data_IF_136710414744
#
_entry.id   IF_136710414744
#
_cell.length_a   1.000
_cell.length_b   1.000
_cell.length_c   1.000
_cell.angle_alpha   90.00
_cell.angle_beta   90.00
_cell.angle_gamma   90.00
#
_symmetry.space_group_name_H-M   'P 1'
#
loop_
_entity.id
_entity.type
_entity.pdbx_description
1 polymer ?
#
# COMPACT_ATOMS: atom_id res chain seq x y z
N UNK A 1 -1.27 -3.76 -21.43
CA UNK A 1 0.12 -3.88 -22.13
C UNK A 1 0.54 -2.19 -22.12
N UNK A 2 -0.13 -0.68 -21.46
CA UNK A 2 -0.07 -0.23 -21.84
C UNK A 2 1.76 0.35 -21.09
N UNK A 3 1.70 -0.29 -20.33
CA UNK A 3 3.32 0.07 -19.53
C UNK A 3 4.18 -1.24 -19.66
N UNK A 4 3.93 -2.05 -20.51
CA UNK A 4 4.79 -3.13 -20.74
C UNK A 4 6.45 -2.94 -21.07
N UNK A 5 6.54 -2.07 -21.49
CA UNK A 5 7.98 -1.53 -22.20
C UNK A 5 8.74 -0.43 -21.05
N UNK A 6 7.60 -0.12 -20.08
CA UNK A 6 8.60 1.06 -19.33
C UNK A 6 8.89 0.52 -18.11
N UNK A 7 10.34 1.03 -17.76
CA UNK A 7 11.15 0.45 -17.00
C UNK A 7 10.66 0.81 -15.63
N UNK A 8 10.26 1.90 -15.37
CA UNK A 8 9.42 2.39 -14.17
C UNK A 8 8.23 2.08 -13.58
N UNK A 9 7.50 1.32 -14.47
CA UNK A 9 6.50 0.82 -13.96
C UNK A 9 6.49 -0.50 -13.28
N UNK A 10 5.94 -1.00 -12.18
CA UNK A 10 5.48 -2.14 -11.36
C UNK A 10 4.23 -2.37 -12.18
N UNK A 11 4.11 -4.02 -12.57
CA UNK A 11 2.43 -4.53 -12.82
C UNK A 11 1.99 -5.02 -11.23
N UNK A 12 0.67 -5.49 -11.78
CA UNK A 12 0.52 -5.50 -10.30
C UNK A 12 0.17 -7.06 -10.59
N UNK A 13 0.00 -7.67 -9.25
CA UNK A 13 -0.05 -8.92 -9.53
C UNK A 13 -0.88 -9.39 -9.71
N UNK A 14 -0.82 -10.33 -10.87
CA UNK A 14 -2.02 -10.85 -11.71
C UNK A 14 -3.31 -11.69 -11.02
N UNK A 15 -2.98 -12.71 -10.11
CA UNK A 15 -3.88 -13.45 -9.37
C UNK A 15 -4.50 -12.53 -8.28
N UNK A 16 -3.87 -11.56 -7.56
CA UNK A 16 -4.71 -10.31 -6.80
C UNK A 16 -5.47 -9.23 -7.29
N UNK A 17 -4.69 -9.22 -8.25
CA UNK A 17 -6.23 -8.37 -9.88
C UNK A 17 -7.46 -8.89 -9.83
N UNK A 18 -7.39 -10.00 -9.76
CA UNK A 18 -8.27 -11.09 -10.07
C UNK A 18 -9.01 -10.85 -8.82
N UNK A 19 -8.27 -11.35 -8.10
CA UNK A 19 -9.38 -11.53 -6.79
C UNK A 19 -9.81 -10.42 -6.09
N UNK A 20 -9.26 -9.39 -6.17
CA UNK A 20 -9.77 -7.78 -5.69
C UNK A 20 -11.33 -7.21 -6.92
N UNK A 21 -11.50 -8.09 -7.75
CA UNK A 21 -12.66 -7.50 -8.84
C UNK A 21 -12.95 -8.68 -8.64
N UNK A 22 -13.16 -10.08 -8.70
CA UNK A 22 -13.87 -11.36 -8.12
C UNK A 22 -15.37 -11.29 -6.65
N UNK A 23 -16.51 -10.99 -7.14
CA UNK A 23 -17.30 -10.80 -5.86
C UNK A 23 -17.36 -11.93 -5.00
N UNK A 24 -17.27 -13.21 -5.40
CA UNK A 24 -17.28 -14.56 -4.79
C UNK A 24 -15.63 -14.53 -4.25
N UNK A 25 -14.88 -13.69 -4.02
CA UNK A 25 -12.93 -13.93 -3.44
C UNK A 25 -12.98 -12.19 -2.95
N UNK A 26 -13.64 -11.09 -3.45
CA UNK A 26 -13.88 -10.05 -2.64
C UNK A 26 -14.67 -9.34 -1.59
N UNK A 27 -14.94 -9.85 -0.45
CA UNK A 27 -15.85 -9.39 0.26
C UNK A 27 -16.43 -7.98 0.65
N UNK A 28 -15.68 -7.21 -0.18
CA UNK A 28 -16.14 -6.42 -0.06
C UNK A 28 -17.24 -5.74 -0.63
N UNK A 29 -17.17 -6.48 -1.66
CA UNK A 29 -19.15 -6.36 -2.83
C UNK A 29 -19.78 -6.54 -2.38
N UNK A 30 -20.07 -6.98 -0.92
CA UNK A 30 -20.99 -6.54 0.43
C UNK A 30 -21.67 -5.33 0.54
N UNK A 31 -20.53 -4.81 0.67
CA UNK A 31 -21.09 -3.49 0.85
C UNK A 31 -20.60 -2.20 -0.29
N UNK A 32 -19.93 -2.26 -1.29
CA UNK A 32 -19.82 -1.89 -2.26
C UNK A 32 -20.29 -2.59 -3.84
N UNK A 33 -20.41 -1.92 -4.79
CA UNK A 33 -20.64 -2.16 -6.27
C UNK A 33 -19.48 -1.52 -6.81
N UNK A 34 -19.36 -2.41 -8.22
CA UNK A 34 -18.01 -2.16 -8.99
C UNK A 34 -18.58 -2.20 -10.53
N UNK A 35 -18.62 -1.38 -11.22
CA UNK A 35 -18.22 -1.72 -13.11
C UNK A 35 -17.39 -1.42 -13.48
N UNK A 36 -16.86 -1.96 -14.27
CA UNK A 36 -15.45 -1.39 -14.88
C UNK A 36 -16.57 -1.63 -16.64
N UNK A 37 -15.12 -0.74 -17.22
CA UNK A 37 -15.53 -0.18 -18.97
C UNK A 37 -14.47 -0.12 -19.92
N UNK A 38 -14.14 -0.48 -20.84
CA UNK A 38 -13.15 -0.53 -21.67
C UNK A 38 -13.65 1.04 -23.31
N UNK A 39 -12.42 1.53 -23.05
CA UNK A 39 -12.70 2.26 -24.26
C UNK A 39 -11.93 1.38 -25.79
N UNK A 40 -12.79 1.37 -26.88
CA UNK A 40 -11.99 1.03 -27.63
C UNK A 40 -12.34 2.26 -28.80
N UNK A 41 -11.12 2.39 -29.61
CA UNK A 41 -10.48 3.34 -30.72
C UNK A 41 -9.94 2.16 -31.91
N UNK A 42 -10.53 2.59 -33.19
CA UNK A 42 -10.24 1.79 -34.25
C UNK A 42 -10.08 0.20 -34.37
N UNK A 43 -10.87 -0.68 -33.23
CA UNK A 43 -11.45 -2.00 -32.85
C UNK A 43 -10.29 -2.13 -32.07
N UNK A 44 -9.45 -1.66 -31.41
CA UNK A 44 -8.27 -1.70 -30.38
C UNK A 44 -8.31 -1.28 -29.20
N UNK A 45 -8.20 -1.92 -27.87
CA UNK A 45 -8.29 -1.31 -26.67
C UNK A 45 -7.46 0.18 -26.30
N UNK A 46 -7.94 1.01 -25.98
CA UNK A 46 -7.64 2.41 -25.73
C UNK A 46 -7.44 2.69 -24.62
N UNK A 47 -8.27 2.45 -23.22
CA UNK A 47 -8.39 3.04 -22.18
C UNK A 47 -9.77 2.20 -21.53
N UNK A 48 -9.06 1.96 -19.76
CA UNK A 48 -10.04 1.24 -19.09
C UNK A 48 -10.02 1.55 -18.07
N UNK A 49 -11.36 1.75 -17.71
CA UNK A 49 -11.60 2.10 -16.24
C UNK A 49 -12.52 1.77 -15.27
N UNK A 50 -12.51 1.21 -13.41
CA UNK A 50 -13.71 0.96 -13.19
C UNK A 50 -14.22 2.25 -12.09
N UNK A 51 -14.93 2.08 -11.80
CA UNK A 51 -16.00 2.70 -11.01
C UNK A 51 -16.47 1.65 -9.57
N UNK A 52 -16.22 1.92 -8.63
CA UNK A 52 -16.57 1.87 -7.30
C UNK A 52 -17.98 2.40 -6.21
N UNK A 53 -19.25 1.98 -6.52
CA UNK A 53 -19.88 2.54 -5.37
C UNK A 53 -19.85 1.88 -3.88
N UNK A 54 -18.86 2.60 -2.98
CA UNK A 54 -18.41 1.92 -1.49
C UNK A 54 -19.84 2.35 -0.60
N UNK A 55 -20.32 1.90 -0.77
CA UNK A 55 -22.22 2.45 0.42
C UNK A 55 -21.49 2.27 1.88
N UNK A 56 -20.35 1.45 2.29
CA UNK A 56 -20.43 1.17 3.77
C UNK A 56 -19.53 2.86 3.76
N UNK A 57 -18.28 2.97 3.33
CA UNK A 57 -18.15 4.28 3.15
C UNK A 57 -18.53 5.52 3.04
N UNK A 58 -19.46 5.79 2.19
CA UNK A 58 -20.48 6.70 1.63
C UNK A 58 -21.58 7.03 3.35
N UNK A 59 -21.94 5.59 3.28
CA UNK A 59 -22.91 5.86 4.83
C UNK A 59 -22.05 6.34 6.54
N UNK A 60 -21.00 5.76 6.26
CA UNK A 60 -20.00 6.29 7.62
C UNK A 60 -20.11 7.59 7.45
N UNK A 61 -19.24 8.24 6.65
CA UNK A 61 -19.03 9.48 6.90
C UNK A 61 -19.79 10.31 5.77
N UNK A 62 -21.31 10.19 5.55
CA UNK A 62 -22.00 11.26 5.27
C UNK A 62 -21.94 11.41 3.44
N UNK A 63 -20.99 10.44 2.86
CA UNK A 63 -20.29 10.88 1.37
C UNK A 63 -21.71 10.41 0.57
N UNK A 64 -21.20 11.38 -0.67
CA UNK A 64 -22.23 10.82 -2.04
C UNK A 64 -21.50 10.44 -3.41
N UNK A 65 -19.94 9.60 -2.75
CA UNK A 65 -19.21 9.81 -3.78
C UNK A 65 -19.24 8.47 -4.44
N UNK A 66 -18.57 8.61 -5.73
CA UNK A 66 -18.54 7.13 -6.28
C UNK A 66 -16.84 7.38 -7.00
N UNK A 67 -16.32 6.26 -6.02
CA UNK A 67 -14.80 5.73 -6.12
C UNK A 67 -14.42 5.35 -8.03
N UNK A 68 -13.42 6.04 -8.18
CA UNK A 68 -12.73 5.51 -9.71
C UNK A 68 -10.83 4.86 -9.06
N UNK A 69 -10.93 3.65 -10.06
CA UNK A 69 -9.82 3.03 -10.17
C UNK A 69 -9.38 2.02 -11.45
N UNK A 70 -8.18 1.76 -11.07
CA UNK A 70 -7.86 0.84 -12.80
C UNK A 70 -7.89 2.52 -14.25
N UNK A 71 -7.68 3.25 -13.48
CA UNK A 71 -7.82 4.56 -14.84
C UNK A 71 -6.71 4.14 -15.50
N UNK A 72 -6.72 3.60 -16.80
CA UNK A 72 -5.69 3.30 -17.87
C UNK A 72 -5.97 3.43 -19.26
N UNK A 73 -5.26 4.25 -20.05
CA UNK A 73 -5.90 5.52 -21.25
C UNK A 73 -4.73 5.54 -22.16
N UNK A 74 -4.96 5.31 -23.12
CA UNK A 74 -3.42 6.30 -24.02
C UNK A 74 -3.52 7.39 -24.29
N UNK A 75 -2.50 8.40 -25.21
CA UNK A 75 -2.91 9.84 -25.10
C UNK A 75 -3.65 10.16 -26.00
N UNK A 76 -4.91 10.35 -25.28
CA UNK A 76 -5.97 10.94 -26.02
C UNK A 76 -7.12 11.27 -25.06
N UNK A 77 -7.49 12.49 -25.30
CA UNK A 77 -8.42 12.55 -24.40
C UNK A 77 -9.81 12.65 -24.50
N UNK A 78 -10.00 12.32 -25.90
CA UNK A 78 -11.75 12.20 -25.85
C UNK A 78 -12.15 10.40 -25.45
N UNK A 79 -10.62 9.69 -25.22
CA UNK A 79 -10.53 8.66 -24.95
C UNK A 79 -11.39 8.62 -23.65
N UNK A 80 -10.45 9.74 -22.49
CA UNK A 80 -10.47 9.96 -21.20
C UNK A 80 -11.95 10.42 -20.99
N UNK A 81 -12.01 11.35 -21.61
CA UNK A 81 -13.65 11.95 -21.67
C UNK A 81 -14.82 11.06 -21.94
N UNK A 82 -14.15 9.65 -22.71
CA UNK A 82 -15.78 8.83 -22.67
C UNK A 82 -15.72 8.24 -21.78
N UNK A 83 -14.86 7.47 -21.01
CA UNK A 83 -14.38 6.73 -19.71
C UNK A 83 -14.82 6.98 -18.62
N UNK A 84 -15.00 8.52 -18.40
CA UNK A 84 -15.23 9.14 -17.45
C UNK A 84 -16.84 9.80 -17.31
N UNK A 85 -16.97 9.96 -18.53
CA UNK A 85 -18.57 9.98 -19.22
C UNK A 85 -19.30 8.78 -18.50
N UNK A 86 -19.21 7.72 -18.68
CA UNK A 86 -19.79 6.44 -18.19
C UNK A 86 -19.65 6.57 -16.70
N UNK A 87 -18.52 7.25 -16.14
CA UNK A 87 -18.85 7.01 -14.59
C UNK A 87 -19.62 8.38 -14.06
N UNK A 88 -19.75 9.56 -14.76
CA UNK A 88 -20.50 10.24 -14.24
C UNK A 88 -22.29 10.00 -14.58
N UNK A 89 -22.26 9.06 -15.44
CA UNK A 89 -23.43 8.86 -15.87
C UNK A 89 -23.82 7.74 -14.56
N UNK A 90 -23.33 6.76 -14.29
CA UNK A 90 -23.38 5.48 -13.58
C UNK A 90 -23.76 6.65 -11.99
N UNK A 91 -22.82 7.81 -11.73
CA UNK A 91 -23.00 8.53 -10.26
C UNK A 91 -24.37 8.85 -10.15
N UNK A 92 -24.83 9.61 -11.41
CA UNK A 92 -26.07 10.35 -11.48
C UNK A 92 -27.00 8.99 -11.64
N UNK A 93 -27.00 8.09 -11.86
CA UNK A 93 -27.98 7.17 -11.82
C UNK A 93 -28.27 6.31 -9.96
N UNK A 94 -27.29 6.35 -9.69
CA UNK A 94 -27.22 6.14 -7.90
C UNK A 94 -26.93 7.41 -7.21
N UNK A 95 -27.38 7.89 -7.56
CA UNK A 95 -27.51 10.10 -6.86
C UNK A 95 -25.95 9.97 -6.06
N UNK A 96 -24.98 9.81 -6.35
CA UNK A 96 -23.52 10.28 -6.07
C UNK A 96 -23.36 11.54 -7.01
N UNK A 97 -22.94 12.76 -6.54
CA UNK A 97 -22.52 13.90 -6.68
C UNK A 97 -20.91 14.00 -6.65
N UNK A 98 -20.14 13.40 -6.37
CA UNK A 98 -19.01 13.74 -6.78
C UNK A 98 -18.00 12.47 -7.24
N UNK A 99 -16.90 12.29 -8.21
CA UNK A 99 -16.36 11.15 -8.35
C UNK A 99 -15.16 11.87 -7.59
N UNK A 100 -14.48 10.42 -6.70
CA UNK A 100 -12.82 10.65 -6.68
C UNK A 100 -11.77 9.45 -6.93
N UNK A 101 -11.09 9.72 -6.75
CA UNK A 101 -9.42 8.65 -6.73
C UNK A 101 -8.52 9.01 -7.80
N UNK A 102 -7.49 8.30 -7.93
CA UNK A 102 -8.17 7.40 -8.02
C UNK A 102 -8.13 6.18 -6.32
N UNK A 103 -8.66 5.30 -5.98
CA UNK A 103 -9.06 4.94 -5.02
C UNK A 103 -10.06 3.65 -5.22
N UNK A 104 -9.35 2.29 -4.56
CA UNK A 104 -10.19 0.80 -4.51
C UNK A 104 -11.24 0.52 -3.54
N UNK A 105 -11.05 -0.72 -3.44
CA UNK A 105 -11.91 -0.90 -2.65
C UNK A 105 -11.83 -0.77 -1.15
N UNK A 106 -10.54 -0.47 -1.12
CA UNK A 106 -9.67 -0.33 0.75
C UNK A 106 -8.61 0.74 0.29
N UNK A 107 -8.11 1.48 1.48
CA UNK A 107 -6.62 2.29 1.65
C UNK A 107 -6.07 1.40 1.53
N UNK A 108 -5.69 -0.35 1.85
CA UNK A 108 -4.90 -1.45 1.66
C UNK A 108 -4.31 -1.28 0.05
N UNK A 109 -5.08 -1.09 -0.66
CA UNK A 109 -5.30 -0.85 -2.09
C UNK A 109 -4.21 0.00 -2.89
N UNK A 110 -3.99 0.34 -4.08
CA UNK A 110 -3.59 1.31 -4.44
C UNK A 110 -4.00 2.67 -4.52
N UNK A 111 -3.69 3.77 -4.19
CA UNK A 111 -4.39 4.44 -4.40
C UNK A 111 -3.59 6.02 -4.70
N UNK A 112 -3.72 6.93 -5.18
CA UNK A 112 -3.41 8.19 -5.87
C UNK A 112 -2.45 8.25 -7.51
N UNK A 113 -2.84 8.96 -8.19
CA UNK A 113 -2.51 9.03 -9.38
C UNK A 113 -0.69 9.80 -9.06
N UNK A 114 0.19 9.25 -10.06
CA UNK A 114 1.44 9.91 -10.45
C UNK A 114 1.49 11.21 -10.82
N UNK A 115 1.97 12.25 -9.88
CA UNK A 115 1.89 13.53 -10.90
C UNK A 115 3.58 14.08 -10.63
N UNK A 116 4.56 14.32 -9.91
CA UNK A 116 5.57 13.74 -10.09
C UNK A 116 6.55 12.80 -9.46
N UNK A 117 7.84 12.62 -9.76
CA UNK A 117 8.78 11.65 -10.31
C UNK A 117 8.67 10.60 -11.48
N UNK A 118 8.21 10.68 -12.27
CA UNK A 118 7.75 9.61 -13.44
C UNK A 118 8.88 8.90 -14.00
N UNK A 119 9.99 9.34 -13.61
CA UNK A 119 11.24 8.57 -14.14
C UNK A 119 11.99 8.38 -12.91
N UNK A 120 11.25 8.09 -12.05
CA UNK A 120 11.57 6.84 -10.84
C UNK A 120 10.92 5.80 -10.75
N UNK A 121 11.48 4.60 -9.83
CA UNK A 121 10.94 3.63 -9.97
C UNK A 121 9.32 3.55 -9.66
N UNK A 122 8.46 3.02 -9.42
CA UNK A 122 7.15 2.37 -8.83
C UNK A 122 7.48 1.35 -8.07
N UNK A 123 7.00 1.03 -6.73
CA UNK A 123 6.96 -0.08 -6.39
C UNK A 123 5.64 -0.78 -6.32
N UNK A 124 5.80 -2.17 -5.63
CA UNK A 124 4.11 -2.98 -5.64
C UNK A 124 2.96 -2.07 -5.17
N UNK A 125 2.87 -1.48 -4.68
CA UNK A 125 1.77 -0.71 -4.09
C UNK A 125 1.64 1.09 -4.41
N UNK A 126 1.94 1.01 -5.57
CA UNK A 126 2.44 2.57 -6.21
C UNK A 126 1.48 2.29 -7.66
N UNK A 127 0.80 3.35 -7.77
CA UNK A 127 -0.13 3.47 -9.47
C UNK A 127 1.13 4.47 -9.96
N UNK A 128 1.39 3.86 -11.12
CA UNK A 128 2.42 4.39 -12.07
C UNK A 128 1.41 5.10 -13.52
N UNK A 129 1.89 5.77 -13.58
CA UNK A 129 1.04 6.40 -15.20
C UNK A 129 1.75 7.54 -15.57
N UNK A 130 1.67 7.45 -17.02
CA UNK A 130 2.57 8.61 -17.80
C UNK A 130 2.08 10.15 -17.29
N UNK A 131 2.61 11.23 -17.84
CA UNK A 131 2.66 12.29 -17.54
C UNK A 131 1.29 13.19 -18.31
N UNK A 132 0.80 13.01 -19.23
CA UNK A 132 -0.36 13.15 -20.00
C UNK A 132 -1.56 12.85 -18.69
N UNK A 133 -1.77 11.60 -18.41
CA UNK A 133 -2.46 11.38 -17.10
C UNK A 133 -2.99 12.73 -16.73
N UNK A 134 -2.17 13.60 -16.28
CA UNK A 134 -2.54 14.94 -15.15
C UNK A 134 -3.23 16.11 -15.78
N UNK A 135 -2.20 16.30 -16.96
CA UNK A 135 -3.09 17.08 -18.22
C UNK A 135 -4.59 16.81 -18.91
N UNK A 136 -4.77 15.74 -18.58
CA UNK A 136 -6.18 14.44 -18.97
C UNK A 136 -7.02 15.12 -18.26
N UNK A 137 -6.79 14.98 -16.73
CA UNK A 137 -7.73 15.15 -15.44
C UNK A 137 -8.08 16.38 -15.18
N UNK A 138 -6.76 17.48 -15.35
CA UNK A 138 -6.93 18.79 -15.47
C UNK A 138 -8.24 19.70 -17.13
N UNK A 139 -7.91 18.94 -17.81
CA UNK A 139 -9.06 19.24 -18.86
C UNK A 139 -10.32 18.33 -18.75
N UNK A 140 -10.84 17.40 -17.71
CA UNK A 140 -12.25 16.99 -17.03
C UNK A 140 -12.28 17.85 -15.89
N UNK A 141 -11.12 19.06 -15.57
CA UNK A 141 -11.80 19.99 -14.64
C UNK A 141 -11.92 19.32 -13.14
N UNK A 142 -10.89 18.29 -12.89
CA UNK A 142 -10.67 17.67 -11.67
C UNK A 142 -9.43 18.75 -10.58
N UNK A 143 -10.15 18.69 -9.66
CA UNK A 143 -9.21 19.41 -8.43
C UNK A 143 -8.57 18.22 -7.13
N UNK A 144 -7.69 19.10 -6.90
CA UNK A 144 -6.82 18.05 -5.98
C UNK A 144 -7.87 18.36 -4.25
N UNK A 145 -7.76 17.32 -4.11
CA UNK A 145 -8.27 16.83 -2.78
C UNK A 145 -7.11 16.23 -1.68
N UNK A 146 -6.62 15.66 -2.17
CA UNK A 146 -5.04 15.32 -1.02
C UNK A 146 -3.65 14.60 -1.85
N UNK A 147 -2.69 14.91 -1.42
CA UNK A 147 -1.82 14.50 -2.40
C UNK A 147 -0.70 13.50 -1.12
N UNK A 148 0.09 12.42 -1.64
CA UNK A 148 0.44 11.32 -1.36
C UNK A 148 1.89 11.66 -1.53
N UNK A 149 3.03 11.70 -0.30
CA UNK A 149 4.06 11.76 -0.57
C UNK A 149 4.75 10.60 -0.67
N UNK A 150 6.49 10.03 -1.62
CA UNK A 150 7.29 8.89 -1.56
C UNK A 150 8.39 9.10 -1.25
N UNK A 151 9.00 8.56 -0.66
CA UNK A 151 10.47 9.10 0.00
C UNK A 151 11.21 7.95 -0.61
N UNK A 152 12.66 7.84 -1.38
CA UNK A 152 13.74 6.99 -1.02
C UNK A 152 14.84 7.31 -0.01
N UNK A 153 15.05 6.35 0.46
CA UNK A 153 15.94 6.39 1.92
C UNK A 153 16.61 5.24 1.65
N UNK A 154 18.24 6.14 2.06
CA UNK A 154 19.67 4.78 2.10
C UNK A 154 19.50 5.01 3.25
N UNK A 155 19.34 3.38 3.70
CA UNK A 155 19.65 2.91 5.16
C UNK A 155 21.02 2.78 5.78
N UNK A 156 21.29 3.65 7.04
CA UNK A 156 22.53 3.66 7.66
C UNK A 156 23.46 2.10 6.97
N UNK A 157 24.33 2.05 7.55
CA UNK A 157 25.31 0.59 7.50
C UNK A 157 24.87 0.03 8.94
N UNK A 158 24.43 0.21 10.08
CA UNK A 158 24.24 0.25 11.34
C UNK A 158 23.64 0.94 11.89
N UNK A 159 22.77 -0.09 12.91
CA UNK A 159 21.91 1.02 13.84
C UNK A 159 22.34 2.33 14.83
N UNK A 160 22.10 3.46 14.66
CA UNK A 160 22.06 4.36 14.80
C UNK A 160 21.81 4.30 16.80
N UNK A 161 23.19 4.38 17.45
CA UNK A 161 23.25 3.88 19.12
C UNK A 161 22.05 4.59 19.97
N UNK A 162 21.59 5.62 19.01
CA UNK A 162 20.12 6.71 20.09
C UNK A 162 19.44 6.08 19.53
N UNK A 163 19.01 5.58 18.60
CA UNK A 163 17.54 4.80 18.30
C UNK A 163 17.71 3.31 19.25
N UNK A 164 19.31 2.70 19.12
CA UNK A 164 18.92 1.78 20.07
C UNK A 164 18.73 1.96 21.74
N UNK A 165 19.41 2.81 22.25
CA UNK A 165 19.11 3.58 23.68
C UNK A 165 18.30 4.00 23.79
N UNK A 166 17.18 4.41 23.00
CA UNK A 166 15.85 4.65 22.80
C UNK A 166 14.46 3.69 23.00
N UNK A 167 15.18 2.83 22.05
CA UNK A 167 14.02 1.36 21.93
C UNK A 167 14.25 1.01 23.46
N UNK A 168 15.33 0.82 23.81
CA UNK A 168 15.75 -0.13 24.87
C UNK A 168 15.27 0.38 26.36
N UNK A 169 15.22 2.04 26.53
CA UNK A 169 14.60 2.54 27.71
C UNK A 169 12.96 2.25 27.60
N UNK A 170 12.49 2.65 26.16
CA UNK A 170 11.25 2.52 26.15
C UNK A 170 10.58 1.15 26.33
N UNK A 171 11.24 -0.19 25.96
CA UNK A 171 11.03 -1.46 26.20
C UNK A 171 10.83 -1.68 27.70
N UNK A 172 11.89 -1.24 28.46
CA UNK A 172 12.40 -1.20 29.81
C UNK A 172 10.99 -0.27 30.67
N UNK A 173 11.20 0.35 30.22
CA UNK A 173 9.73 1.61 31.07
C UNK A 173 8.79 1.06 30.66
N UNK A 174 7.86 0.88 29.58
CA UNK A 174 6.98 0.34 29.50
C UNK A 174 6.09 -1.15 29.46
N UNK A 175 7.12 -2.10 29.94
CA UNK A 175 7.14 -3.95 29.73
C UNK A 175 6.54 -4.10 28.41
N UNK A 176 7.53 -3.56 27.10
CA UNK A 176 7.21 -4.06 25.56
C UNK A 176 7.99 -4.74 25.81
N UNK A 177 7.83 -6.39 24.54
CA UNK A 177 8.16 -6.76 23.89
C UNK A 177 7.93 -7.16 22.81
N UNK A 178 8.85 -7.70 21.89
CA UNK A 178 9.51 -7.85 20.57
C UNK A 178 8.87 -9.18 19.60
N UNK A 179 8.10 -9.61 19.18
CA UNK A 179 7.68 -11.24 18.71
C UNK A 179 8.73 -11.63 18.26
N UNK A 180 9.04 -12.96 18.24
CA UNK A 180 10.21 -13.64 17.53
C UNK A 180 9.21 -14.07 16.78
N UNK A 181 9.09 -13.61 15.48
CA UNK A 181 8.55 -13.76 14.05
C UNK A 181 8.98 -14.79 13.48
N UNK A 182 10.28 -14.93 13.44
CA UNK A 182 11.25 -16.24 13.17
C UNK A 182 10.85 -17.94 14.07
N UNK A 183 10.99 -17.52 15.13
CA UNK A 183 10.43 -18.75 15.81
C UNK A 183 8.97 -19.48 15.68
N UNK A 184 8.04 -18.26 15.91
CA UNK A 184 6.81 -18.85 15.55
C UNK A 184 6.45 -19.52 14.03
N UNK A 185 7.25 -18.66 12.73
CA UNK A 185 7.29 -18.91 11.27
C UNK A 185 7.63 -20.65 11.04
N UNK A 186 8.73 -20.62 12.25
CA UNK A 186 9.14 -22.18 11.87
C UNK A 186 8.76 -23.07 13.20
N UNK A 187 8.01 -23.04 13.98
CA UNK A 187 7.36 -24.08 15.46
C UNK A 187 6.10 -23.60 15.54
N UNK A 188 5.44 -22.64 15.71
CA UNK A 188 3.83 -22.40 15.40
C UNK A 188 3.08 -21.51 14.60
N UNK A 189 3.31 -21.59 13.32
CA UNK A 189 2.76 -20.87 12.05
C UNK A 189 1.31 -19.99 12.32
N UNK A 190 0.17 -21.35 13.16
CA UNK A 190 -0.97 -21.25 13.33
C UNK A 190 -0.95 -19.91 14.80
N UNK A 191 -0.38 -19.65 15.45
CA UNK A 191 -0.12 -18.47 16.71
C UNK A 191 0.57 -17.29 15.97
N UNK A 192 1.36 -17.51 15.09
CA UNK A 192 2.08 -16.27 14.18
C UNK A 192 0.71 -15.67 12.90
N UNK A 193 -0.28 -16.59 12.53
CA UNK A 193 -1.43 -16.48 11.69
C UNK A 193 -2.32 -15.17 13.33
N UNK A 194 -2.44 -15.93 13.96
CA UNK A 194 -3.52 -14.98 15.08
C UNK A 194 -2.66 -13.77 15.37
N UNK A 195 -1.29 -13.82 15.30
CA UNK A 195 -1.05 -12.20 15.36
C UNK A 195 -0.83 -11.30 15.04
N UNK A 196 -1.07 -12.02 13.56
CA UNK A 196 -1.48 -11.32 12.10
C UNK A 196 -2.20 -10.39 12.03
N UNK A 197 -3.58 -11.12 12.05
CA UNK A 197 -5.18 -11.20 12.43
C UNK A 197 -5.53 -9.52 13.87
N UNK A 198 -4.14 -10.18 14.97
CA UNK A 198 -4.12 -9.14 16.43
C UNK A 198 -3.56 -7.65 15.37
N UNK A 199 -2.45 -7.82 14.64
CA UNK A 199 -2.04 -6.58 13.94
C UNK A 199 -3.04 -5.68 13.25
N UNK A 200 -3.76 -6.42 12.30
CA UNK A 200 -4.58 -5.57 11.55
C UNK A 200 -5.30 -4.90 12.32
N UNK A 201 -6.45 -5.71 13.55
CA UNK A 201 -7.25 -4.86 14.54
C UNK A 201 -6.09 -3.93 15.39
N UNK A 202 -4.96 -3.70 15.28
CA UNK A 202 -3.62 -2.44 15.84
C UNK A 202 -4.19 -1.51 14.07
N UNK A 203 -3.92 -2.22 13.19
CA UNK A 203 -4.32 -0.97 11.60
C UNK A 203 -5.64 0.02 11.72
N UNK A 204 -6.72 -1.16 12.11
CA UNK A 204 -8.21 -0.49 11.70
C UNK A 204 -8.02 0.60 12.95
N UNK A 205 -7.57 0.33 14.07
CA UNK A 205 -7.93 1.03 15.14
C UNK A 205 -7.16 2.35 14.96
N UNK A 206 -5.73 2.33 14.38
CA UNK A 206 -4.34 3.59 14.34
C UNK A 206 -5.37 3.86 13.08
N UNK A 207 -5.70 3.83 11.94
CA UNK A 207 -5.82 4.03 10.99
C UNK A 207 -7.70 4.52 10.71
N UNK A 208 -8.18 4.74 11.70
CA UNK A 208 -10.07 4.68 11.75
C UNK A 208 -9.78 6.14 11.08
N UNK A 209 -9.28 7.15 11.16
CA UNK A 209 -9.59 8.58 11.35
C UNK A 209 -8.73 9.08 9.74
N UNK A 210 -7.82 8.22 9.04
CA UNK A 210 -6.93 8.63 7.91
C UNK A 210 -7.96 8.77 7.20
N UNK A 211 -7.48 9.53 5.71
CA UNK A 211 -8.68 9.57 4.94
C UNK A 211 -8.86 8.69 3.65
N UNK A 212 -9.43 8.02 3.22
CA UNK A 212 -10.10 6.58 2.58
C UNK A 212 -10.06 5.79 3.23
N UNK A 213 -10.14 5.75 4.59
CA UNK A 213 -10.00 4.24 5.37
C UNK A 213 -11.40 3.55 5.46
N UNK A 214 -11.76 2.59 5.55
CA UNK A 214 -12.66 1.42 5.70
C UNK A 214 -12.23 0.06 6.57
N UNK A 215 -12.86 -0.12 7.67
CA UNK A 215 -12.14 -0.95 8.48
C UNK A 215 -12.54 -2.93 7.75
N UNK A 216 -11.24 -3.24 8.07
CA UNK A 216 -11.82 -4.63 7.40
C UNK A 216 -12.69 -5.43 8.19
N UNK A 217 -13.24 -6.06 7.34
CA UNK A 217 -14.19 -7.46 8.18
C UNK A 217 -12.96 -8.78 8.25
N UNK A 218 -13.62 -9.44 8.86
CA UNK A 218 -13.03 -10.84 9.18
C UNK A 218 -12.20 -11.68 8.25
N UNK A 219 -13.04 -12.11 7.00
CA UNK A 219 -12.66 -12.22 5.79
C UNK A 219 -12.13 -11.63 5.27
N UNK A 220 -11.79 -10.17 4.91
CA UNK A 220 -10.77 -9.16 4.65
C UNK A 220 -9.29 -9.51 5.20
N UNK A 221 -9.63 -9.71 6.72
CA UNK A 221 -8.07 -9.67 7.58
C UNK A 221 -7.55 -11.01 7.49
N UNK A 222 -8.19 -11.84 7.04
CA UNK A 222 -7.64 -13.54 6.79
C UNK A 222 -7.16 -13.36 5.36
N UNK A 223 -8.01 -12.52 4.36
CA UNK A 223 -7.15 -12.81 3.59
C UNK A 223 -5.79 -11.41 3.48
N UNK A 224 -5.90 -10.58 3.87
CA UNK A 224 -4.47 -9.89 4.00
C UNK A 224 -3.47 -10.55 4.45
N UNK A 225 -4.05 -10.77 6.03
CA UNK A 225 -2.46 -12.12 6.11
C UNK A 225 -2.51 -13.59 5.59
N UNK A 226 -2.86 -13.89 4.46
CA UNK A 226 -2.46 -14.67 3.72
C UNK A 226 -1.51 -14.36 2.44
N UNK A 227 -1.96 -12.71 2.39
CA UNK A 227 -0.95 -12.08 1.47
C UNK A 227 0.60 -11.64 1.93
N UNK A 228 0.59 -11.18 3.39
CA UNK A 228 1.41 -11.09 4.15
C UNK A 228 2.32 -11.77 4.49
N UNK A 229 1.58 -13.44 4.66
CA UNK A 229 2.47 -14.56 5.19
C UNK A 229 3.33 -14.95 3.89
N UNK A 230 2.85 -15.12 2.97
CA UNK A 230 3.08 -15.04 1.52
C UNK A 230 4.98 -14.18 0.93
N UNK A 231 4.79 -13.31 1.64
CA UNK A 231 6.37 -12.22 1.45
C UNK A 231 6.57 -11.99 2.40
N UNK A 232 6.23 -12.46 3.78
CA UNK A 232 7.13 -12.26 4.92
C UNK A 232 8.40 -12.31 5.31
N UNK A 233 9.20 -11.59 5.44
CA UNK A 233 11.10 -11.99 5.88
C UNK A 233 10.74 -11.56 7.71
N UNK A 234 10.44 -12.46 8.34
CA UNK A 234 11.20 -12.51 9.90
C UNK A 234 11.73 -10.54 10.44
N UNK A 235 13.05 -10.78 9.71
CA UNK A 235 14.06 -9.89 10.12
C UNK A 235 13.49 -8.66 10.15
N UNK A 236 12.47 -8.02 9.30
CA UNK A 236 12.05 -6.87 8.55
C UNK A 236 10.57 -6.50 9.03
N UNK A 237 10.04 -7.15 9.73
CA UNK A 237 8.65 -7.60 10.42
C UNK A 237 8.85 -7.57 11.55
N UNK A 238 7.97 -5.83 12.45
CA UNK A 238 8.41 -6.45 14.03
C UNK A 238 6.90 -6.56 14.68
N UNK A 239 6.47 -7.02 15.46
CA UNK A 239 5.24 -6.75 15.97
C UNK A 239 5.92 -6.84 17.65
N UNK A 240 5.23 -5.66 18.21
CA UNK A 240 5.52 -4.98 19.53
C UNK A 240 4.29 -5.75 20.60
N UNK A 241 4.48 -6.78 21.71
CA UNK A 241 3.71 -6.97 22.42
C UNK A 241 3.49 -6.18 23.95
N UNK A 242 2.53 -6.57 24.46
CA UNK A 242 2.72 -6.06 25.85
C UNK A 242 1.24 -6.95 26.65
N UNK A 243 1.77 -7.16 27.84
CA UNK A 243 1.14 -8.33 28.17
C UNK A 243 0.72 -9.67 27.36
N UNK A 244 1.17 -10.13 26.68
CA UNK A 244 1.01 -11.26 25.23
C UNK A 244 -0.08 -10.54 24.36
N UNK A 245 -0.48 -9.35 24.09
CA UNK A 245 -1.14 -8.68 23.03
C UNK A 245 -0.53 -8.09 22.54
N UNK A 246 -0.77 -7.70 20.81
CA UNK A 246 -0.42 -7.13 19.98
C UNK A 246 -0.94 -5.45 20.11
N UNK A 247 0.49 -4.79 20.32
CA UNK A 247 -0.23 -2.94 20.66
C UNK A 247 0.30 -2.28 19.52
N UNK A 248 1.82 -2.62 18.87
CA UNK A 248 1.73 -2.04 18.00
C UNK A 248 2.89 -3.05 16.55
N UNK A 249 2.35 -2.56 15.05
CA UNK A 249 3.62 -3.45 14.81
C UNK A 249 4.22 -2.42 13.02
N UNK A 250 4.98 -2.93 12.78
CA UNK A 250 5.94 -2.38 11.46
C UNK A 250 5.99 -3.50 10.39
N UNK A 251 5.20 -2.76 9.42
CA UNK A 251 5.38 -4.19 8.03
C UNK A 251 6.10 -3.30 7.03
N UNK A 252 7.07 -4.13 6.99
CA UNK A 252 8.29 -3.93 5.76
C UNK A 252 8.00 -5.29 5.13
N UNK A 253 8.42 -5.30 3.74
CA UNK A 253 8.64 -6.76 2.92
C UNK A 253 9.62 -6.39 1.53
N UNK A 254 10.31 -7.14 0.97
CA UNK A 254 11.24 -7.13 0.27
C UNK A 254 10.48 -6.65 -1.27
N UNK A 255 11.30 -5.38 -2.11
CA UNK A 255 10.42 -4.83 -2.63
C UNK A 255 10.27 -5.87 -3.96
N UNK A 256 8.51 -6.24 -4.74
CA UNK A 256 8.58 -7.75 -5.61
C UNK A 256 8.36 -6.58 -7.39
N UNK A 257 9.28 -5.59 -7.34
CA UNK A 257 8.66 -4.91 -8.64
C UNK A 257 9.29 -5.49 -9.68
N UNK A 258 11.26 -6.24 -9.44
CA UNK A 258 12.02 -6.43 -10.10
C UNK A 258 11.17 -8.41 -10.47
N UNK A 259 10.87 -8.92 -9.63
CA UNK A 259 9.83 -10.00 -9.64
C UNK A 259 8.37 -10.06 -10.38
N UNK A 260 7.61 -8.84 -10.07
CA UNK A 260 6.71 -8.51 -11.05
C UNK A 260 7.05 -8.01 -12.28
N UNK A 261 7.99 -7.63 -12.69
CA UNK A 261 8.12 -6.98 -14.32
C UNK A 261 8.93 -8.33 -14.94
N UNK A 262 9.89 -8.93 -14.61
CA UNK A 262 10.14 -10.48 -15.07
C UNK A 262 9.28 -11.13 -15.04
N UNK A 263 8.25 -11.80 -14.34
CA UNK A 263 7.58 -12.52 -14.22
C UNK A 263 5.47 -11.86 -15.47
N UNK A 264 6.08 -10.43 -15.70
CA UNK A 264 4.50 -10.06 -16.02
C UNK A 264 3.29 -9.95 -15.04
N UNK A 265 3.78 -9.25 -13.74
CA UNK A 265 2.66 -9.61 -13.13
C UNK A 265 2.30 -11.57 -12.47
N UNK A 266 3.46 -11.51 -12.88
CA UNK A 266 3.19 -13.69 -12.17
C UNK A 266 4.38 -14.44 -11.49
N UNK A 267 4.38 -14.47 -10.48
CA UNK A 267 5.06 -15.86 -9.78
C UNK A 267 6.10 -16.01 -10.73
N UNK A 268 5.17 -17.51 -11.03
CA UNK A 268 5.47 -18.73 -11.61
C UNK A 268 6.22 -19.19 -12.90
N UNK A 269 6.84 -19.61 -13.43
CA UNK A 269 7.53 -19.22 -14.59
C UNK A 269 8.81 -18.36 -14.48
N UNK A 270 9.01 -17.23 -15.04
CA UNK A 270 10.00 -16.31 -15.05
C UNK A 270 10.33 -15.57 -13.47
N UNK A 271 9.02 -15.76 -13.01
CA UNK A 271 8.92 -14.27 -11.76
C UNK A 271 9.16 -15.67 -10.58
N UNK A 272 9.93 -16.75 -10.42
CA UNK A 272 9.95 -17.70 -9.80
C UNK A 272 11.52 -17.40 -9.21
N UNK A 273 12.37 -17.76 -9.73
CA UNK A 273 13.54 -17.38 -9.98
C UNK A 273 13.91 -15.89 -8.87
N UNK A 274 13.76 -14.84 -9.67
CA UNK A 274 13.51 -13.41 -8.90
C UNK A 274 13.22 -13.62 -7.32
N UNK A 275 11.89 -14.28 -7.13
CA UNK A 275 11.09 -14.14 -6.05
C UNK A 275 11.73 -14.82 -4.94
N UNK A 276 12.34 -15.89 -5.15
CA UNK A 276 13.02 -16.47 -4.61
C UNK A 276 14.65 -16.05 -3.76
N UNK A 277 15.32 -15.31 -5.07
CA UNK A 277 16.32 -14.75 -5.06
C UNK A 277 15.85 -13.12 -3.78
N UNK A 278 15.06 -12.82 -4.11
CA UNK A 278 14.59 -11.34 -3.57
C UNK A 278 13.91 -11.84 -2.14
N UNK A 279 13.57 -12.87 -1.74
CA UNK A 279 13.04 -13.10 -0.73
C UNK A 279 14.11 -13.55 0.32
N UNK A 280 15.48 -13.93 -0.26
CA UNK A 280 16.40 -14.38 0.72
C UNK A 280 17.46 -13.19 0.65
N UNK A 281 17.54 -12.59 -0.48
CA UNK A 281 18.48 -11.25 -0.33
C UNK A 281 18.37 -9.77 -1.04
N UNK A 282 16.95 -9.28 -0.26
CA UNK A 282 16.37 -8.09 -0.44
C UNK A 282 17.21 -6.99 -0.53
N UNK A 283 17.35 -6.46 -1.93
CA UNK A 283 18.28 -5.20 -2.26
C UNK A 283 17.53 -3.99 -1.92
N UNK A 284 16.21 -3.80 -2.12
CA UNK A 284 15.64 -2.94 -1.77
C UNK A 284 14.05 -3.49 -0.99
N UNK A 285 13.84 -2.60 -0.42
CA UNK A 285 12.66 -2.77 0.98
C UNK A 285 11.58 -1.42 0.69
N UNK A 286 10.48 -2.14 0.72
CA UNK A 286 8.99 -1.23 0.65
C UNK A 286 8.82 -1.25 1.87
N UNK A 287 8.44 -0.44 2.92
CA UNK A 287 8.23 0.18 4.13
C UNK A 287 6.60 0.74 4.01
N UNK A 288 5.88 -0.32 4.48
CA UNK A 288 4.36 -0.39 4.19
C UNK A 288 3.46 0.37 5.26
N UNK A 289 3.71 -0.03 6.29
CA UNK A 289 2.79 0.42 7.09
C UNK A 289 3.42 0.50 8.83
N UNK A 290 3.31 1.58 9.90
CA UNK A 290 3.13 1.01 11.14
C UNK A 290 1.95 1.55 11.25
N UNK A 291 1.48 0.29 12.21
CA UNK A 291 0.41 0.26 13.16
C UNK A 291 0.68 0.55 14.72
N UNK A 292 0.16 1.38 15.39
CA UNK A 292 0.14 1.59 16.88
C UNK A 292 -1.26 2.16 17.73
N UNK A 293 -1.57 1.07 18.52
CA UNK A 293 -2.97 1.44 19.55
C UNK A 293 -3.00 2.89 20.16
N UNK A 294 -4.12 3.56 20.26
CA UNK A 294 -4.32 5.13 20.56
C UNK A 294 -3.80 5.02 21.95
N UNK A 295 -3.75 3.90 23.17
CA UNK A 295 -3.62 4.36 24.17
C UNK A 295 -1.84 3.90 24.21
N UNK A 296 -1.01 3.58 23.03
CA UNK A 296 0.34 3.50 23.17
C UNK A 296 0.84 4.39 22.76
N UNK A 297 0.23 5.11 21.75
CA UNK A 297 0.79 6.75 20.97
C UNK A 297 1.64 7.08 22.15
N UNK A 298 2.60 8.23 21.59
CA UNK A 298 3.27 9.26 22.27
C UNK A 298 4.18 9.31 23.64
N UNK A 299 4.25 6.96 23.39
CA UNK A 299 5.03 6.58 24.31
C UNK A 299 6.56 6.32 23.89
N UNK A 300 7.21 6.94 22.62
CA UNK A 300 8.29 6.18 21.89
C UNK A 300 8.19 4.71 21.07
N UNK A 301 7.19 3.92 21.23
CA UNK A 301 7.42 2.72 20.23
C UNK A 301 7.50 2.79 19.40
N UNK A 302 7.31 3.66 18.16
CA UNK A 302 8.05 3.77 16.43
C UNK A 302 9.42 3.67 16.55
N UNK A 303 10.37 3.77 17.81
CA UNK A 303 11.50 3.78 18.17
C UNK A 303 11.43 2.16 18.49
N UNK A 304 11.06 1.47 19.12
CA UNK A 304 11.15 0.09 19.01
C UNK A 304 10.98 -0.53 17.69
N UNK A 305 9.99 -0.16 16.90
CA UNK A 305 9.35 -0.48 15.24
C UNK A 305 10.97 -0.31 14.58
N UNK A 306 11.11 0.93 14.55
CA UNK A 306 12.49 1.23 13.63
C UNK A 306 14.03 0.75 13.75
N UNK A 307 13.71 0.22 15.35
CA UNK A 307 15.51 -0.12 16.01
C UNK A 307 15.40 -1.60 15.32
N UNK A 308 14.08 -2.22 15.32
CA UNK A 308 14.16 -3.72 15.13
C UNK A 308 14.16 -3.86 13.47
N UNK A 309 13.59 -3.06 13.17
CA UNK A 309 13.63 -3.13 11.50
C UNK A 309 14.72 -2.67 10.81
N UNK A 310 15.22 -1.64 11.04
CA UNK A 310 16.86 -1.43 11.48
C UNK A 310 17.72 -2.39 11.57
N UNK A 311 17.88 -3.13 12.13
CA UNK A 311 18.59 -4.46 12.49
C UNK A 311 18.72 -5.45 11.29
N UNK A 312 17.22 -5.78 11.35
CA UNK A 312 17.15 -6.80 10.45
C UNK A 312 17.29 -6.05 8.90
N UNK A 313 17.26 -5.10 8.15
CA UNK A 313 17.70 -4.16 7.29
C UNK A 313 19.51 -4.19 7.05
N UNK A 314 20.11 -3.92 8.15
CA UNK A 314 21.50 -3.89 8.18
C UNK A 314 21.83 -5.33 8.18
N UNK A 315 21.47 -6.41 8.55
CA UNK A 315 21.77 -7.73 8.85
C UNK A 315 21.74 -8.20 7.02
N UNK A 316 20.52 -8.33 6.57
CA UNK A 316 20.30 -8.58 5.21
C UNK A 316 21.20 -8.06 3.89
N UNK A 317 21.73 -6.66 4.27
CA UNK A 317 22.32 -5.88 3.49
C UNK A 317 21.31 -5.03 2.18
N UNK A 318 20.82 -5.03 3.09
CA UNK A 318 19.43 -3.79 2.06
C UNK A 318 20.19 -2.67 1.77
N UNK A 319 20.04 -2.01 0.44
CA UNK A 319 20.87 -1.04 0.03
C UNK A 319 19.61 0.32 -0.21
N UNK A 320 18.38 -0.16 0.07
CA UNK A 320 17.03 1.10 -0.61
C UNK A 320 16.37 0.58 -0.14
N UNK A 321 15.47 2.03 0.73
CA UNK A 321 14.11 1.46 1.36
C UNK A 321 13.07 2.65 0.48
N UNK A 322 12.29 1.91 0.43
CA UNK A 322 10.92 2.99 -0.23
C UNK A 322 9.66 3.04 0.47
N UNK A 323 9.72 4.44 0.96
CA UNK A 323 8.77 4.61 2.18
C UNK A 323 7.36 5.56 1.43
N UNK A 324 6.27 4.93 1.17
CA UNK A 324 4.92 5.95 1.06
C UNK A 324 3.90 4.43 0.00
N UNK A 325 3.14 4.74 -0.34
CA UNK A 325 2.49 6.34 -0.35
C UNK A 325 2.08 6.92 0.76
N UNK A 326 2.65 8.23 1.56
CA UNK A 326 2.09 8.75 2.95
C UNK A 326 1.67 10.24 2.75
N UNK A 327 0.54 10.32 3.11
CA UNK A 327 -0.59 11.23 3.10
C UNK A 327 0.42 12.77 3.44
N UNK A 328 0.14 13.79 2.37
CA UNK A 328 0.65 14.96 2.84
C UNK A 328 0.79 15.66 4.18
N UNK A 329 -0.41 15.31 4.66
CA UNK A 329 -0.36 16.06 5.80
C UNK A 329 0.23 15.10 7.37
N UNK A 330 0.25 14.05 7.06
CA UNK A 330 1.29 12.84 8.06
C UNK A 330 2.11 13.27 8.71
N UNK A 331 2.32 14.43 8.67
CA UNK A 331 3.98 15.35 9.30
C UNK A 331 4.90 14.72 9.98
N UNK A 332 3.98 13.57 11.12
CA UNK A 332 4.58 12.63 11.92
C UNK A 332 5.57 11.81 11.60
N UNK A 333 4.90 11.29 10.67
CA UNK A 333 5.86 9.59 10.14
C UNK A 333 6.43 10.65 8.96
N UNK A 334 6.48 11.29 8.23
CA UNK A 334 7.61 12.29 7.82
C UNK A 334 8.50 13.16 8.38
N UNK A 335 8.30 13.15 9.62
CA UNK A 335 9.63 13.82 10.30
C UNK A 335 10.18 12.47 10.77
N UNK A 336 10.02 11.65 10.48
CA UNK A 336 11.14 10.02 11.02
C UNK A 336 12.11 10.34 10.03
N UNK A 337 12.13 10.56 8.76
CA UNK A 337 12.64 10.38 7.43
C UNK A 337 13.81 11.55 7.65
N UNK A 338 13.54 12.52 7.93
CA UNK A 338 15.01 13.56 8.36
C UNK A 338 16.12 13.19 9.03
N UNK A 339 15.69 12.12 10.14
CA UNK A 339 16.78 10.95 10.64
C UNK A 339 17.72 10.18 9.92
N UNK A 340 17.30 10.26 8.18
CA UNK A 340 18.04 9.23 7.73
C UNK A 340 18.52 10.05 6.39
N UNK A 341 19.26 9.62 5.40
CA UNK A 341 19.22 10.00 4.44
C UNK A 341 18.32 9.88 3.33
N UNK A 342 17.51 10.51 3.43
CA UNK A 342 16.05 10.40 2.49
C UNK A 342 15.57 11.81 1.46
N UNK A 343 15.34 11.54 0.74
CA UNK A 343 14.70 12.09 -0.64
C UNK A 343 13.51 11.98 -0.98
N UNK A 344 12.20 13.33 -1.12
CA UNK A 344 11.00 12.84 -1.78
C UNK A 344 11.58 12.60 -2.98
N UNK A 345 11.13 11.11 -3.61
CA UNK A 345 11.31 10.78 -4.87
C UNK A 345 10.20 10.83 -6.22
N UNK A 346 8.73 10.59 -5.16
CA UNK A 346 7.57 10.86 -6.12
C UNK A 346 6.45 11.67 -5.49
N UNK A 347 5.34 12.01 -5.86
CA UNK A 347 4.34 12.61 -5.71
C UNK A 347 3.06 11.97 -6.21
N UNK A 348 2.09 11.60 -5.88
CA UNK A 348 0.83 11.31 -6.23
C UNK A 348 -0.21 11.96 -5.95
N UNK A 349 -1.52 12.07 -6.37
CA UNK A 349 -2.80 12.85 -6.20
C UNK A 349 -4.03 12.19 -6.51
#
# INVERSE_FOLDING_TARGET
DLYRNNPHACCNLYAEEFAEFDPEINDAFRFADCRMFLAYKNGKIAGRIAGIWHRGVNEKFGYKQLRFTRFDVIDDFEVTKALFNKLFDWAKEIGMNEIIGPMSFSDLNEEGMLIDGFDKDSNYIEIYNYPYYVEHMEKLGAYKVVDWNCYTITPPTAVPEKIKSLSDSVMEKYGYEILDVAYYLKHDKKRLKEYVVEAMDVLDAAFVNLYGTSPLNEKQKIREMKTIMSVLVPDIVTVVLKDGKVVAYGCCIPSLKEVLQKGRGRIFFRGLIPYLRTMKHPRTVDLLNIGILPEHQGRGVPAIIINHCLEGICKLGVTKLEAGPQLEDNTRVQRLWKFFDSELSKKAR
#
